data_IF_006371385021
#
_entry.id   IF_006371385021
#
_cell.length_a   1.000
_cell.length_b   1.000
_cell.length_c   1.000
_cell.angle_alpha   90.00
_cell.angle_beta   90.00
_cell.angle_gamma   90.00
#
_symmetry.space_group_name_H-M   'P 1'
#
loop_
_entity.id
_entity.type
_entity.pdbx_description
1 polymer ?
#
# COMPACT_ATOMS: atom_id res chain seq x y z
N UNK A 1 56.51 -19.52 0.84
CA UNK A 1 55.90 -17.91 0.87
C UNK A 1 54.89 -17.64 2.28
N UNK A 2 55.61 -16.60 2.75
CA UNK A 2 54.49 -16.25 4.16
C UNK A 2 52.86 -16.08 3.49
N UNK A 3 52.31 -16.84 3.98
CA UNK A 3 50.83 -16.68 3.93
C UNK A 3 50.14 -15.51 4.32
N UNK A 4 49.63 -14.23 3.24
CA UNK A 4 49.38 -13.04 4.13
C UNK A 4 48.05 -13.47 4.70
N UNK A 5 48.34 -12.82 6.23
CA UNK A 5 47.19 -13.39 7.38
C UNK A 5 45.94 -12.48 6.83
N UNK A 6 44.68 -13.14 6.31
CA UNK A 6 43.74 -11.92 5.80
C UNK A 6 42.66 -11.47 7.20
N UNK A 7 42.51 -10.23 6.89
CA UNK A 7 41.85 -9.89 8.26
C UNK A 7 40.50 -10.83 8.14
N UNK A 8 39.85 -11.08 7.16
CA UNK A 8 39.00 -11.63 6.79
C UNK A 8 38.56 -13.34 6.74
N UNK A 9 38.97 -14.03 7.19
CA UNK A 9 39.34 -15.21 7.54
C UNK A 9 38.20 -16.41 7.07
N UNK A 10 36.98 -16.12 7.91
CA UNK A 10 35.89 -17.09 8.07
C UNK A 10 35.12 -17.01 7.07
N UNK A 11 35.11 -18.08 6.13
CA UNK A 11 34.20 -18.14 4.76
C UNK A 11 33.00 -18.43 5.17
N UNK A 12 31.85 -17.75 4.74
CA UNK A 12 30.23 -17.97 4.30
C UNK A 12 30.02 -18.44 2.88
N UNK A 13 29.53 -19.33 3.37
CA UNK A 13 28.93 -20.40 1.55
C UNK A 13 27.51 -20.38 1.64
N UNK A 14 27.08 -20.22 0.42
CA UNK A 14 25.57 -19.54 -0.09
C UNK A 14 25.21 -20.40 -1.22
N UNK A 15 24.45 -21.16 -2.03
CA UNK A 15 24.12 -21.65 -3.53
C UNK A 15 23.53 -20.16 -3.97
N UNK A 16 23.88 -20.73 -5.16
CA UNK A 16 22.69 -19.88 -6.23
C UNK A 16 22.39 -20.61 -7.32
N UNK A 17 21.21 -19.74 -8.34
CA UNK A 17 21.37 -20.93 -9.16
C UNK A 17 22.07 -19.90 -9.89
N UNK A 18 22.10 -20.34 -11.52
CA UNK A 18 22.91 -19.03 -12.29
C UNK A 18 22.02 -18.07 -12.86
N UNK A 19 20.77 -18.07 -12.28
CA UNK A 19 20.26 -16.79 -12.83
C UNK A 19 20.05 -15.45 -11.70
N UNK A 20 20.21 -16.36 -10.44
CA UNK A 20 20.41 -15.25 -9.17
C UNK A 20 21.84 -14.80 -9.40
N UNK A 21 23.12 -15.38 -9.16
CA UNK A 21 24.05 -14.93 -9.56
C UNK A 21 24.22 -14.31 -10.72
N UNK A 22 23.67 -14.46 -11.70
CA UNK A 22 23.18 -13.19 -13.31
C UNK A 22 23.27 -11.79 -12.07
N UNK A 23 22.08 -11.75 -11.79
CA UNK A 23 21.10 -10.65 -11.15
C UNK A 23 22.35 -10.35 -9.75
N UNK A 24 23.04 -10.42 -9.18
CA UNK A 24 23.41 -10.51 -8.07
C UNK A 24 25.26 -9.61 -9.03
N UNK A 25 25.63 -10.00 -9.33
CA UNK A 25 26.56 -9.42 -10.64
C UNK A 25 26.44 -7.81 -11.05
N UNK A 26 25.22 -8.09 -11.90
CA UNK A 26 24.34 -7.08 -12.30
C UNK A 26 24.16 -6.08 -11.35
N UNK A 27 23.51 -6.04 -9.84
CA UNK A 27 23.05 -4.97 -8.86
C UNK A 27 24.50 -4.68 -8.11
N UNK A 28 25.34 -5.54 -8.26
CA UNK A 28 26.69 -5.33 -7.77
C UNK A 28 27.86 -4.29 -8.80
N UNK A 29 27.26 -4.34 -10.25
CA UNK A 29 27.49 -2.98 -11.19
C UNK A 29 26.88 -1.79 -11.11
N UNK A 30 25.67 -2.12 -10.70
CA UNK A 30 24.51 -0.77 -10.71
C UNK A 30 24.79 -0.53 -9.06
N UNK A 31 25.40 -0.56 -7.89
CA UNK A 31 25.67 -0.36 -7.39
C UNK A 31 27.01 0.26 -7.05
N UNK A 32 27.77 0.63 -8.47
CA UNK A 32 29.11 0.72 -8.25
C UNK A 32 30.03 -0.24 -7.35
N UNK A 33 30.25 -1.19 -7.25
CA UNK A 33 31.03 -2.02 -6.71
C UNK A 33 31.14 -2.84 -7.37
N UNK A 34 32.40 -3.08 -7.63
CA UNK A 34 33.50 -3.83 -8.53
C UNK A 34 33.60 -5.26 -8.22
N UNK A 35 33.73 -5.68 -6.82
CA UNK A 35 33.33 -6.75 -6.66
C UNK A 35 32.48 -7.46 -5.83
N UNK A 36 31.30 -8.53 -6.47
CA UNK A 36 30.25 -8.95 -6.21
C UNK A 36 30.19 -9.47 -4.35
N UNK A 37 31.39 -9.73 -3.39
CA UNK A 37 31.40 -10.13 -2.59
C UNK A 37 31.64 -9.17 -1.59
N UNK A 38 31.98 -8.00 -1.93
CA UNK A 38 31.76 -6.33 -1.08
C UNK A 38 30.35 -6.32 -1.02
N UNK A 39 29.79 -6.28 -1.96
CA UNK A 39 28.19 -5.78 -2.29
C UNK A 39 27.46 -7.08 -1.61
N UNK A 40 27.66 -8.27 -1.67
CA UNK A 40 26.81 -8.89 -0.52
C UNK A 40 27.46 -8.90 0.68
N UNK A 41 28.38 -8.91 1.37
CA UNK A 41 29.02 -8.49 2.45
C UNK A 41 28.01 -6.88 2.59
N UNK A 42 28.38 -5.38 1.87
CA UNK A 42 27.62 -4.82 2.22
C UNK A 42 25.97 -5.02 2.78
N UNK A 43 25.34 -5.58 1.96
CA UNK A 43 23.75 -6.05 1.49
C UNK A 43 23.45 -6.83 2.98
N UNK A 44 24.36 -7.93 3.43
CA UNK A 44 24.22 -8.59 4.76
C UNK A 44 24.74 -8.00 6.12
N UNK A 45 25.00 -6.78 5.82
CA UNK A 45 25.37 -6.18 6.89
C UNK A 45 24.40 -4.50 7.30
N UNK A 46 24.25 -4.29 6.06
CA UNK A 46 23.43 -2.90 5.85
C UNK A 46 22.14 -2.97 5.23
N UNK A 47 21.87 -4.01 4.98
CA UNK A 47 21.23 -4.58 3.59
C UNK A 47 19.51 -4.53 4.25
N UNK A 48 18.74 -3.18 3.71
CA UNK A 48 17.37 -2.89 4.75
C UNK A 48 16.27 -4.25 4.11
N UNK A 49 15.95 -5.38 4.73
CA UNK A 49 14.29 -6.39 4.62
C UNK A 49 13.80 -5.80 4.74
N UNK A 50 13.01 -5.26 3.38
CA UNK A 50 11.73 -5.21 3.11
C UNK A 50 10.80 -6.26 3.59
N UNK A 51 10.37 -5.89 5.12
CA UNK A 51 8.62 -7.16 4.93
C UNK A 51 7.92 -6.18 4.35
N UNK A 52 7.12 -6.40 2.89
CA UNK A 52 5.99 -5.98 2.77
C UNK A 52 4.95 -6.54 3.33
N UNK A 53 4.61 -5.91 4.41
CA UNK A 53 3.30 -6.12 5.51
C UNK A 53 2.18 -5.16 4.09
N UNK A 54 1.17 -6.27 3.56
CA UNK A 54 0.00 -5.29 2.70
C UNK A 54 -1.36 -5.62 3.35
N UNK A 55 -0.97 -5.61 4.49
CA UNK A 55 -2.34 -5.59 5.46
C UNK A 55 -2.82 -4.49 5.30
N UNK A 56 -1.83 -3.46 5.67
CA UNK A 56 -3.16 -1.77 5.87
C UNK A 56 -3.41 -1.04 4.52
N UNK A 57 -3.13 -1.50 3.11
CA UNK A 57 -3.16 -1.77 1.84
C UNK A 57 -4.25 -2.45 1.51
N UNK A 58 -4.28 -3.64 2.21
CA UNK A 58 -5.91 -4.23 1.97
C UNK A 58 -7.14 -3.38 2.56
N UNK A 59 -7.23 -3.49 3.51
CA UNK A 59 -7.82 -2.61 4.49
C UNK A 59 -8.12 -1.40 4.08
N UNK A 60 -7.15 -0.35 3.40
CA UNK A 60 -7.79 0.76 2.60
C UNK A 60 -8.45 0.43 1.48
N UNK A 61 -7.60 -0.01 0.79
CA UNK A 61 -8.90 -1.42 -0.37
C UNK A 61 -9.92 -1.49 -0.01
N UNK A 62 -10.49 -2.22 1.24
CA UNK A 62 -11.77 -2.49 1.17
C UNK A 62 -12.77 -1.39 1.76
N UNK A 63 -11.99 -0.90 2.62
CA UNK A 63 -12.33 0.83 2.85
C UNK A 63 -13.14 1.72 1.87
N UNK A 64 -12.33 1.63 1.03
CA UNK A 64 -12.59 2.46 -0.48
C UNK A 64 -13.77 1.62 -1.30
N UNK A 65 -13.71 0.56 -1.05
CA UNK A 65 -14.57 -0.61 -1.75
C UNK A 65 -16.02 -0.05 -1.27
N UNK A 66 -16.09 0.08 0.01
CA UNK A 66 -16.86 -0.02 0.31
C UNK A 66 -17.70 1.51 0.44
N UNK A 67 -17.13 2.55 0.58
CA UNK A 67 -17.81 3.89 -0.06
C UNK A 67 -17.93 4.05 -1.29
N UNK A 68 -17.08 3.25 -2.77
CA UNK A 68 -17.77 3.20 -3.68
C UNK A 68 -18.73 2.48 -3.72
N UNK A 69 -19.07 1.56 -3.16
CA UNK A 69 -20.74 0.81 -2.73
C UNK A 69 -21.69 1.81 -2.67
N UNK A 70 -21.33 2.57 -1.45
CA UNK A 70 -22.54 3.19 -1.02
C UNK A 70 -22.58 4.60 -1.91
N UNK A 71 -21.60 5.47 -2.84
CA UNK A 71 -22.12 6.16 -3.38
C UNK A 71 -22.78 5.71 -5.05
N UNK A 72 -22.52 4.37 -5.45
CA UNK A 72 -23.13 3.69 -6.38
C UNK A 72 -24.48 3.72 -5.96
N UNK A 73 -25.51 3.55 -4.87
CA UNK A 73 -26.60 2.62 -4.56
C UNK A 73 -27.06 4.41 -4.48
N UNK A 74 -26.68 5.29 -3.80
CA UNK A 74 -27.14 6.66 -3.83
C UNK A 74 -27.28 7.41 -5.25
N UNK A 75 -26.07 6.99 -6.02
CA UNK A 75 -26.62 7.28 -7.63
C UNK A 75 -27.27 6.54 -8.11
N UNK A 76 -27.92 5.64 -7.75
CA UNK A 76 -28.81 4.84 -8.63
C UNK A 76 -30.12 4.89 -7.90
N UNK A 77 -30.22 5.32 -6.57
CA UNK A 77 -31.25 5.74 -6.29
C UNK A 77 -31.94 7.20 -6.99
N UNK A 78 -30.69 8.08 -7.29
CA UNK A 78 -31.49 9.55 -7.37
C UNK A 78 -31.37 9.11 -8.57
N UNK A 79 -30.98 8.25 -9.72
CA UNK A 79 -31.95 8.16 -11.28
C UNK A 79 -32.86 7.26 -10.93
N UNK A 80 -33.56 6.65 -10.22
CA UNK A 80 -34.97 6.16 -9.76
C UNK A 80 -35.77 6.96 -9.69
N UNK A 81 -35.39 8.34 -8.92
CA UNK A 81 -36.11 9.23 -8.39
C UNK A 81 -36.47 9.94 -9.59
N UNK A 82 -35.54 10.78 -10.49
CA UNK A 82 -35.15 11.53 -11.59
C UNK A 82 -36.64 10.67 -12.92
N UNK A 83 -35.53 9.51 -13.07
CA UNK A 83 -37.07 8.94 -13.96
C UNK A 83 -38.67 8.65 -13.26
N UNK A 84 -39.10 8.71 -12.34
CA UNK A 84 -40.65 8.85 -11.63
C UNK A 84 -40.83 10.49 -12.21
N UNK A 85 -39.73 11.35 -11.31
CA UNK A 85 -40.10 12.74 -12.05
C UNK A 85 -40.65 12.67 -13.76
N UNK A 86 -39.35 12.10 -14.29
CA UNK A 86 -39.59 12.34 -15.78
C UNK A 86 -40.70 11.71 -16.31
N UNK A 87 -41.36 10.64 -16.02
CA UNK A 87 -42.49 9.78 -16.02
C UNK A 87 -44.11 10.62 -15.63
N UNK A 88 -43.67 11.53 -14.74
CA UNK A 88 -44.54 12.37 -14.25
C UNK A 88 -45.87 11.77 -12.98
N UNK A 89 -44.58 10.62 -12.68
CA UNK A 89 -45.38 9.43 -11.42
C UNK A 89 -45.21 10.24 -9.97
N UNK A 90 -46.29 9.96 -9.03
CA UNK A 90 -46.11 10.36 -7.86
C UNK A 90 -44.80 10.09 -6.71
N UNK A 91 -44.25 11.15 -6.78
CA UNK A 91 -43.04 11.28 -5.77
C UNK A 91 -43.43 10.43 -4.32
N UNK A 92 -43.32 9.19 -3.64
CA UNK A 92 -43.05 9.00 -2.33
C UNK A 92 -42.12 10.16 -1.77
N UNK A 93 -42.49 10.51 -0.49
CA UNK A 93 -41.96 10.81 0.77
C UNK A 93 -41.00 10.04 1.22
N UNK A 94 -40.92 8.76 1.24
CA UNK A 94 -40.20 7.93 1.93
C UNK A 94 -38.79 8.02 0.94
N UNK A 95 -38.98 7.76 -0.04
CA UNK A 95 -38.02 6.99 -1.46
C UNK A 95 -37.07 8.35 -0.90
N UNK A 96 -37.15 9.79 -0.81
CA UNK A 96 -36.49 10.96 -0.47
C UNK A 96 -35.88 10.82 0.87
N UNK A 97 -36.54 10.23 2.09
CA UNK A 97 -36.33 10.14 3.65
C UNK A 97 -34.83 8.89 3.29
N UNK A 98 -35.44 7.69 2.80
CA UNK A 98 -34.26 6.64 2.92
C UNK A 98 -33.35 7.60 2.33
N UNK A 99 -33.04 8.23 0.97
CA UNK A 99 -31.97 8.82 0.38
C UNK A 99 -31.41 9.73 0.84
N UNK A 100 -32.08 10.49 1.56
CA UNK A 100 -31.51 11.40 2.58
C UNK A 100 -30.65 11.02 4.05
N UNK A 101 -31.02 9.30 4.57
CA UNK A 101 -30.82 8.67 5.28
C UNK A 101 -29.14 8.22 4.85
N UNK A 102 -29.56 7.31 3.76
CA UNK A 102 -28.58 6.97 3.17
C UNK A 102 -26.81 7.96 2.70
N UNK A 103 -27.65 8.82 2.66
CA UNK A 103 -26.52 10.23 1.98
C UNK A 103 -25.63 10.75 3.46
N UNK A 104 -26.39 10.35 4.51
CA UNK A 104 -26.26 11.04 5.88
C UNK A 104 -25.32 9.43 6.52
N UNK A 105 -25.70 8.17 5.87
CA UNK A 105 -24.81 7.45 6.47
C UNK A 105 -22.91 7.43 5.82
N UNK A 106 -23.62 7.78 4.41
CA UNK A 106 -22.00 8.04 3.63
C UNK A 106 -21.22 8.79 3.99
N UNK A 107 -21.85 10.10 4.14
CA UNK A 107 -20.88 11.34 5.19
C UNK A 107 -20.48 10.78 6.07
N UNK A 108 -20.80 10.18 7.06
CA UNK A 108 -20.57 9.70 8.23
C UNK A 108 -19.38 8.89 7.98
N UNK A 109 -18.96 7.79 6.99
CA UNK A 109 -18.50 6.45 6.61
C UNK A 109 -17.31 7.36 6.03
N UNK A 110 -17.51 7.84 4.84
CA UNK A 110 -16.29 9.18 4.54
C UNK A 110 -15.09 9.99 5.04
N UNK A 111 -16.23 10.46 6.57
CA UNK A 111 -15.69 10.84 7.41
C UNK A 111 -15.01 10.36 8.59
N UNK A 112 -15.11 8.74 8.71
CA UNK A 112 -14.07 7.73 8.98
C UNK A 112 -12.94 7.41 8.65
N UNK A 113 -13.42 7.26 7.49
CA UNK A 113 -12.12 6.57 6.34
C UNK A 113 -10.96 7.83 6.48
N UNK A 114 -11.23 9.22 6.06
CA UNK A 114 -10.72 10.19 6.32
C UNK A 114 -9.72 10.76 7.22
N UNK A 115 -10.28 10.21 8.38
CA UNK A 115 -9.47 10.16 10.45
C UNK A 115 -8.59 9.27 10.44
N UNK A 116 -8.92 8.16 9.34
CA UNK A 116 -8.18 6.96 9.63
C UNK A 116 -6.83 7.22 9.17
N UNK A 117 -7.38 7.23 7.18
CA UNK A 117 -6.12 7.84 6.84
C UNK A 117 -4.89 8.85 7.13
N UNK A 118 -5.27 10.50 7.24
CA UNK A 118 -4.90 11.09 7.66
C UNK A 118 -4.19 11.29 9.45
N UNK A 119 -4.35 10.22 10.08
CA UNK A 119 -3.83 9.79 11.52
C UNK A 119 -2.09 9.40 11.24
N UNK A 120 -2.69 8.08 10.23
CA UNK A 120 -1.80 7.19 10.15
C UNK A 120 -0.30 8.14 9.09
N UNK A 121 -1.37 9.15 8.18
CA UNK A 121 0.33 9.38 7.21
C UNK A 121 0.78 10.67 8.26
N UNK A 122 0.47 11.35 9.53
CA UNK A 122 0.96 11.85 10.18
C UNK A 122 2.10 11.38 11.38
N UNK A 123 1.67 9.91 11.83
CA UNK A 123 2.53 9.10 12.69
C UNK A 123 3.47 8.60 11.50
N UNK A 124 3.43 8.44 10.70
CA UNK A 124 4.40 7.79 9.86
C UNK A 124 5.46 9.04 9.57
N UNK A 125 4.91 9.73 9.01
CA UNK A 125 5.76 11.16 9.09
C UNK A 125 6.61 11.97 9.75
N UNK A 126 5.77 11.46 11.09
CA UNK A 126 6.71 11.79 12.92
C UNK A 126 7.87 10.62 12.71
N UNK A 127 7.76 9.65 12.08
CA UNK A 127 8.84 8.54 12.52
C UNK A 127 9.99 8.76 11.82
N UNK A 128 9.25 9.21 10.34
CA UNK A 128 10.61 9.07 9.29
C UNK A 128 11.50 11.04 9.64
N UNK A 129 10.85 11.91 10.65
CA UNK A 129 11.70 12.81 10.67
C UNK A 129 12.63 12.40 12.15
N UNK A 130 12.38 11.65 12.50
CA UNK A 130 13.12 10.67 13.87
C UNK A 130 14.66 9.50 12.96
N UNK A 131 14.93 9.60 12.18
CA UNK A 131 16.21 9.20 11.57
C UNK A 131 16.99 10.14 10.73
#
# INVERSE_FOLDING_TARGET
MKKAKRERNIPIKFRVTEAEKKKILANSKKAGIKYYTNYIRKMALHGLILKKDYSELVNVSGALGQISYEFNQIGNNINQIAKKVNENEEINQEDFEKLHQEFKNFKAHFRKMEREFFVETEADMSRLEKY
#
